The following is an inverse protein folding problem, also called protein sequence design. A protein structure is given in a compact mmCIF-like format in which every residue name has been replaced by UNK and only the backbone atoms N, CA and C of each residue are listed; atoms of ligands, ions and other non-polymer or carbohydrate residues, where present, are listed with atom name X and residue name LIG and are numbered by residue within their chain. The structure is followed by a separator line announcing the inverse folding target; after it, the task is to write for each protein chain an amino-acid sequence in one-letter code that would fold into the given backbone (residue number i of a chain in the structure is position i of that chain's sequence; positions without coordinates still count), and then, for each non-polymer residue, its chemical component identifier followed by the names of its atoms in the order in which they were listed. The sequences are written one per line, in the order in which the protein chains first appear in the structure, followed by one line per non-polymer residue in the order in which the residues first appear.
data_IF_620334445922
#
_entry.id   IF_620334445922
#
_cell.length_a   1.000
_cell.length_b   1.000
_cell.length_c   1.000
_cell.angle_alpha   90.00
_cell.angle_beta   90.00
_cell.angle_gamma   90.00
#
_symmetry.space_group_name_H-M   'P 1'
#
loop_
_entity.id
_entity.type
_entity.pdbx_description
1 polymer ?
#
# COMPACT_ATOMS: atom_id res chain seq x y z
N UNK A 1 -5.79 -5.83 20.18
CA UNK A 1 -6.29 -6.66 20.49
C UNK A 1 -6.32 -7.91 19.58
N UNK A 2 -7.29 -7.89 18.78
CA UNK A 2 -7.21 -9.08 17.45
C UNK A 2 -5.86 -9.54 16.89
N UNK A 3 -5.45 -8.80 16.61
CA UNK A 3 -3.89 -9.87 15.77
C UNK A 3 -3.26 -10.52 17.22
N UNK A 4 -3.25 -9.99 18.41
CA UNK A 4 -2.18 -10.84 19.34
C UNK A 4 -3.16 -11.83 19.92
N UNK A 5 -4.58 -11.77 19.97
CA UNK A 5 -5.20 -12.87 20.15
C UNK A 5 -4.98 -14.13 18.89
N UNK A 6 -5.00 -13.82 17.91
CA UNK A 6 -5.28 -14.97 16.51
C UNK A 6 -3.70 -14.96 16.20
N UNK A 7 -2.87 -14.22 15.97
CA UNK A 7 -1.28 -14.22 15.49
C UNK A 7 -0.35 -14.17 16.58
N UNK A 8 -0.95 -13.55 17.97
CA UNK A 8 0.35 -14.10 18.79
C UNK A 8 1.15 -12.97 18.57
N UNK A 9 0.70 -11.87 17.85
CA UNK A 9 1.56 -10.36 17.57
C UNK A 9 0.52 -9.45 17.59
N UNK A 10 0.81 -7.88 18.06
CA UNK A 10 -0.09 -6.52 17.59
C UNK A 10 0.02 -6.42 16.56
N UNK A 11 0.99 -6.25 15.47
CA UNK A 11 1.51 -6.16 14.02
C UNK A 11 0.77 -6.78 13.25
N UNK A 12 0.48 -7.00 12.03
CA UNK A 12 -0.01 -7.56 11.13
C UNK A 12 1.31 -7.65 10.08
N UNK A 13 1.62 -9.01 9.87
CA UNK A 13 2.87 -9.30 8.96
C UNK A 13 2.96 -8.38 7.94
N UNK A 14 2.38 -7.99 7.10
CA UNK A 14 1.73 -7.40 6.11
C UNK A 14 2.51 -5.43 6.01
N UNK A 15 2.28 -5.17 7.29
CA UNK A 15 2.27 -3.81 7.67
C UNK A 15 3.97 -3.85 8.16
N UNK A 16 4.15 -5.21 8.92
CA UNK A 16 5.92 -5.05 9.05
C UNK A 16 6.79 -5.04 7.71
N UNK A 17 6.13 -6.06 6.82
CA UNK A 17 7.48 -6.46 5.73
C UNK A 17 6.96 -4.65 4.86
N UNK A 18 6.21 -4.70 4.29
CA UNK A 18 5.85 -2.84 3.80
C UNK A 18 6.85 -1.97 4.57
N UNK A 19 6.99 -2.10 5.99
CA UNK A 19 7.60 -0.81 6.39
C UNK A 19 9.04 -1.07 6.16
N UNK A 20 9.65 -2.72 6.45
CA UNK A 20 11.15 -2.97 6.28
C UNK A 20 11.46 -2.51 5.16
N UNK A 21 10.78 -2.93 4.13
CA UNK A 21 11.21 -2.84 2.71
C UNK A 21 11.06 -1.42 2.15
N UNK A 22 10.24 -0.49 2.92
CA UNK A 22 10.75 0.92 2.39
C UNK A 22 12.33 1.67 3.24
N UNK A 23 12.21 0.97 4.61
CA UNK A 23 12.92 0.72 5.25
C UNK A 23 14.56 0.71 4.64
N UNK A 24 14.51 -0.41 4.07
CA UNK A 24 15.65 -1.24 3.71
C UNK A 24 15.77 -0.51 2.63
N UNK A 25 14.71 -0.31 1.16
CA UNK A 25 15.50 0.35 0.62
C UNK A 25 15.93 1.43 0.15
N UNK A 26 15.21 2.48 1.63
CA UNK A 26 15.87 3.79 1.70
C UNK A 26 17.78 3.84 2.37
N UNK A 27 18.23 2.74 3.40
CA UNK A 27 19.22 2.78 3.37
C UNK A 27 20.16 1.86 2.73
N UNK A 28 19.53 1.23 1.68
CA UNK A 28 20.41 0.33 0.45
C UNK A 28 21.00 2.30 -0.49
N UNK A 29 19.46 2.67 -0.67
CA UNK A 29 20.09 3.67 -1.46
C UNK A 29 20.69 4.81 -0.79
N UNK A 30 21.07 5.38 0.38
CA UNK A 30 21.79 6.30 1.32
C UNK A 30 23.19 5.89 1.82
N UNK A 31 23.41 4.40 1.93
CA UNK A 31 24.25 3.69 2.76
C UNK A 31 24.40 4.71 4.22
N UNK A 32 25.73 4.05 4.57
CA UNK A 32 26.01 4.90 5.98
C UNK A 32 25.57 6.57 6.00
N UNK A 33 25.19 7.02 5.05
CA UNK A 33 24.72 8.59 5.29
C UNK A 33 23.19 8.61 5.14
N UNK A 34 22.58 7.79 5.10
CA UNK A 34 21.29 7.64 5.55
C UNK A 34 20.35 8.56 6.55
N UNK A 35 21.21 8.60 7.59
CA UNK A 35 20.69 9.53 9.08
C UNK A 35 20.29 10.61 7.68
N UNK A 36 21.11 11.30 7.45
CA UNK A 36 21.47 12.55 6.91
C UNK A 36 20.17 13.08 6.13
N UNK A 37 19.90 12.43 5.60
CA UNK A 37 19.06 11.82 4.41
C UNK A 37 17.12 11.71 5.02
N UNK A 38 17.46 11.37 6.34
CA UNK A 38 16.00 11.13 7.06
C UNK A 38 14.99 12.45 7.17
N UNK A 39 15.61 13.70 7.33
CA UNK A 39 14.51 14.88 7.86
C UNK A 39 13.92 15.08 6.44
N UNK A 40 14.63 14.67 5.29
CA UNK A 40 14.40 14.91 3.93
C UNK A 40 13.16 14.32 3.27
N UNK A 41 13.48 13.10 3.85
CA UNK A 41 12.76 12.02 3.61
C UNK A 41 11.19 12.55 4.42
N UNK A 42 11.49 12.69 5.72
CA UNK A 42 9.96 13.14 6.25
C UNK A 42 9.22 14.08 5.91
N UNK A 43 10.08 15.29 5.38
CA UNK A 43 9.26 16.37 4.76
C UNK A 43 8.56 16.20 3.15
N UNK A 44 9.32 15.15 2.64
CA UNK A 44 8.86 14.39 1.13
C UNK A 44 7.36 13.86 1.34
N UNK A 45 7.75 12.90 2.42
CA UNK A 45 6.39 12.16 3.25
C UNK A 45 5.19 13.16 3.68
N UNK A 46 5.43 14.43 4.32
CA UNK A 46 4.52 14.79 4.96
C UNK A 46 3.84 15.83 3.38
N UNK A 47 4.82 16.58 2.53
CA UNK A 47 4.43 16.91 1.46
C UNK A 47 3.64 16.42 0.44
N UNK A 48 3.82 14.89 0.04
CA UNK A 48 3.12 13.75 -0.57
C UNK A 48 2.01 13.53 0.02
N UNK A 49 1.54 13.78 1.07
CA UNK A 49 0.21 13.25 1.64
C UNK A 49 -0.30 14.51 1.70
N UNK A 50 0.14 15.95 2.16
CA UNK A 50 -0.81 16.92 1.58
C UNK A 50 -1.13 16.90 0.29
N UNK A 51 -0.14 16.78 -0.94
CA UNK A 51 -1.03 16.86 -2.00
C UNK A 51 -1.90 15.86 -2.36
N UNK A 52 -1.84 14.38 -1.61
CA UNK A 52 -2.97 13.42 -1.90
C UNK A 52 -4.21 14.11 -1.04
N UNK A 53 -3.96 14.71 0.09
CA UNK A 53 -4.95 15.52 1.14
C UNK A 53 -5.84 16.63 0.08
N UNK A 54 -5.02 17.50 -0.74
CA UNK A 54 -5.13 18.10 -1.33
C UNK A 54 -5.83 18.44 -2.60
N UNK A 55 -5.38 17.51 -3.59
CA UNK A 55 -5.25 17.29 -4.72
C UNK A 55 -5.91 15.99 -5.24
N UNK A 56 -6.33 15.44 -4.58
CA UNK A 56 -8.07 14.47 -4.60
C UNK A 56 -8.59 14.54 -4.07
N UNK A 57 -9.03 15.00 -2.66
CA UNK A 57 -9.91 15.10 -1.97
C UNK A 57 -10.20 16.39 -1.31
N UNK A 58 -9.90 17.66 -1.76
CA UNK A 58 -10.36 18.78 -1.90
C UNK A 58 -9.40 19.12 -0.30
N UNK A 59 -8.47 18.91 0.27
CA UNK A 59 -7.65 18.88 1.83
C UNK A 59 -7.57 19.95 2.48
N UNK A 60 -8.32 21.17 2.23
CA UNK A 60 -7.11 22.38 2.70
C UNK A 60 -8.37 22.55 3.98
N UNK A 61 -10.00 21.52 3.36
CA UNK A 61 -11.41 21.68 4.43
C UNK A 61 -10.92 21.19 5.84
N UNK A 62 -10.32 19.76 5.99
CA UNK A 62 -9.65 19.39 7.54
C UNK A 62 -8.99 19.65 8.24
N UNK A 63 -7.83 20.63 7.59
CA UNK A 63 -7.29 21.97 8.22
C UNK A 63 -7.61 23.39 9.00
N UNK A 64 -8.86 24.06 8.12
CA UNK A 64 -9.49 24.80 8.56
C UNK A 64 -10.63 24.70 9.35
N UNK A 65 -11.26 23.34 9.49
CA UNK A 65 -12.02 22.81 10.51
C UNK A 65 -11.63 23.20 11.91
N UNK A 66 -10.34 21.97 11.81
CA UNK A 66 -9.48 21.88 12.92
C UNK A 66 -9.18 23.56 13.54
N UNK A 67 -8.64 24.47 12.71
CA UNK A 67 -8.43 25.92 12.78
C UNK A 67 -9.45 26.41 13.43
N UNK A 68 -10.65 26.39 12.59
CA UNK A 68 -11.45 27.17 13.23
C UNK A 68 -12.13 26.56 14.84
N UNK A 69 -11.85 25.24 14.62
CA UNK A 69 -12.52 24.87 15.80
C UNK A 69 -11.65 24.95 17.03
N UNK A 70 -10.54 25.07 17.18
CA UNK A 70 -9.34 25.54 17.83
C UNK A 70 -9.26 27.13 18.36
N UNK A 71 -9.68 28.19 17.05
CA UNK A 71 -10.32 29.17 17.22
C UNK A 71 -11.31 29.98 18.24
N UNK A 72 -12.50 28.72 17.87
CA UNK A 72 -13.74 28.85 18.84
C UNK A 72 -13.49 28.30 20.11
N UNK A 73 -12.67 28.01 20.92
CA UNK A 73 -12.15 27.07 21.67
C UNK A 73 -11.64 28.42 22.97
N UNK A 74 -11.54 29.95 22.61
CA UNK A 74 -11.28 30.58 23.52
C UNK A 74 -12.73 30.93 24.23
N UNK A 75 -12.58 30.93 25.53
CA UNK A 75 -14.07 32.04 26.02
C UNK A 75 -14.79 31.21 27.24
N UNK A 76 -14.94 30.14 27.49
CA UNK A 76 -15.37 29.21 28.79
C UNK A 76 -14.92 27.44 29.60
N UNK A 77 -15.04 27.38 30.94
CA UNK A 77 -14.91 25.85 31.26
C UNK A 77 -15.88 25.09 30.44
N UNK A 78 -16.88 25.41 30.35
CA UNK A 78 -17.74 24.92 29.89
C UNK A 78 -17.88 24.24 28.60
N UNK A 79 -16.88 24.85 27.53
CA UNK A 79 -16.20 24.59 26.54
C UNK A 79 -15.33 23.70 26.55
N UNK A 80 -14.53 23.67 27.64
CA UNK A 80 -13.81 22.38 27.69
C UNK A 80 -14.66 20.83 27.58
N UNK A 81 -15.59 21.35 28.17
CA UNK A 81 -16.71 19.64 28.86
C UNK A 81 -17.06 19.26 27.46
N UNK A 82 -17.06 20.35 26.40
CA UNK A 82 -17.52 19.74 24.95
C UNK A 82 -16.52 19.47 24.20
N UNK A 83 -15.09 20.23 24.07
CA UNK A 83 -14.38 19.51 23.67
C UNK A 83 -13.52 18.70 24.30
N UNK A 84 -14.04 17.21 25.23
CA UNK A 84 -13.64 16.04 25.52
C UNK A 84 -13.47 15.14 24.93
N UNK A 85 -14.25 15.06 23.97
CA UNK A 85 -14.42 13.94 23.00
C UNK A 85 -13.74 14.22 21.72
N UNK A 86 -13.75 15.55 21.74
CA UNK A 86 -12.47 15.66 20.25
C UNK A 86 -11.32 15.47 20.97
N UNK A 87 -10.82 15.47 22.14
CA UNK A 87 -8.94 14.94 22.38
C UNK A 87 -8.75 13.83 21.59
N UNK A 88 -9.46 12.80 21.87
CA UNK A 88 -8.85 11.63 21.55
C UNK A 88 -8.96 11.55 19.82
N UNK A 89 -9.92 11.71 19.13
CA UNK A 89 -10.11 12.23 17.73
C UNK A 89 -8.59 12.60 17.26
N UNK A 90 -8.65 13.76 18.10
CA UNK A 90 -7.32 14.86 17.87
C UNK A 90 -5.92 13.50 17.86
N UNK A 91 -5.62 13.32 18.92
CA UNK A 91 -4.69 12.42 19.25
C UNK A 91 -4.43 11.42 18.08
N UNK A 92 -5.87 10.45 18.06
CA UNK A 92 -5.84 9.51 16.91
C UNK A 92 -5.12 10.25 15.51
N UNK A 93 -5.70 11.05 15.40
CA UNK A 93 -5.46 12.42 14.07
C UNK A 93 -3.83 12.24 13.83
N UNK A 94 -3.37 12.84 14.95
CA UNK A 94 -1.82 13.15 15.33
C UNK A 94 -1.00 11.83 15.01
N UNK A 95 -1.43 10.49 15.60
CA UNK A 95 -0.64 9.53 15.97
C UNK A 95 -0.69 8.85 14.84
N UNK A 96 -2.09 8.32 14.17
CA UNK A 96 -2.05 8.14 12.96
C UNK A 96 -1.26 8.47 11.94
N UNK A 97 -1.16 10.19 11.72
CA UNK A 97 0.12 10.82 10.75
C UNK A 97 1.20 11.05 11.56
N UNK A 98 1.55 10.49 12.62
CA UNK A 98 3.10 10.14 13.08
C UNK A 98 3.72 9.05 12.61
N UNK A 99 2.36 7.75 12.85
CA UNK A 99 2.60 6.34 12.46
C UNK A 99 3.23 6.33 10.84
N UNK A 100 2.00 6.90 9.97
CA UNK A 100 2.63 6.62 8.69
C UNK A 100 3.73 7.83 7.22
N UNK A 101 3.91 9.00 8.58
CA UNK A 101 5.11 9.46 8.41
C UNK A 101 6.23 9.62 8.78
N UNK A 102 6.79 8.92 10.54
CA UNK A 102 7.80 8.78 11.30
C UNK A 102 8.28 7.21 11.10
N UNK A 103 7.21 6.03 11.07
CA UNK A 103 7.24 4.84 11.01
C UNK A 103 7.43 4.04 9.65
N UNK A 104 6.06 4.29 8.85
CA UNK A 104 5.60 3.61 7.87
C UNK A 104 6.62 3.95 6.59
N UNK A 105 6.78 5.20 6.50
CA UNK A 105 7.54 5.64 5.33
C UNK A 105 6.84 5.51 3.59
N UNK A 106 5.55 4.57 4.01
CA UNK A 106 4.68 4.49 2.66
C UNK A 106 3.03 5.20 2.91
N UNK A 107 2.97 6.21 1.80
CA UNK A 107 0.97 5.85 2.13
C UNK A 107 0.40 5.74 0.98
N UNK A 108 -1.27 5.31 1.25
CA UNK A 108 -2.04 5.16 0.02
C UNK A 108 -3.20 5.98 0.34
N UNK A 109 -3.86 6.48 -0.53
CA UNK A 109 -5.00 7.56 -0.60
C UNK A 109 -5.63 6.68 0.30
N UNK A 110 -6.35 5.11 0.78
CA UNK A 110 -7.29 4.63 0.89
C UNK A 110 -6.92 4.81 2.72
N UNK A 111 -5.43 5.00 3.36
CA UNK A 111 -4.90 5.12 4.52
C UNK A 111 -6.29 6.61 5.08
N UNK A 112 -6.33 7.51 4.29
CA UNK A 112 -6.71 8.91 4.77
C UNK A 112 -8.40 8.86 4.92
N UNK A 113 -9.08 7.61 4.64
CA UNK A 113 -10.45 7.10 4.67
C UNK A 113 -11.00 7.19 6.11
N UNK A 114 -10.05 6.71 7.46
CA UNK A 114 -10.09 6.44 8.48
C UNK A 114 -10.21 8.47 9.24
N UNK A 115 -9.21 9.02 9.14
CA UNK A 115 -9.08 10.22 9.24
C UNK A 115 -10.55 11.12 9.00
N UNK A 116 -10.56 10.74 7.10
CA UNK A 116 -11.89 11.71 6.82
C UNK A 116 -12.84 11.56 7.59
N UNK A 117 -13.26 10.07 7.83
CA UNK A 117 -14.59 9.48 8.58
C UNK A 117 -14.87 10.34 10.04
N UNK A 118 -13.62 10.48 10.73
CA UNK A 118 -13.79 11.00 11.93
C UNK A 118 -13.71 12.41 12.04
N UNK A 119 -13.20 13.04 11.12
CA UNK A 119 -13.40 14.60 11.07
C UNK A 119 -14.80 14.84 10.78
N UNK A 120 -15.64 13.75 9.52
CA UNK A 120 -16.92 13.91 9.73
C UNK A 120 -18.11 13.71 10.88
N UNK A 121 -17.54 12.45 11.96
CA UNK A 121 -18.24 12.53 13.19
C UNK A 121 -17.99 14.19 13.81
N UNK A 122 -16.73 14.24 14.22
CA UNK A 122 -16.51 15.45 15.01
C UNK A 122 -17.48 16.91 14.27
N UNK A 123 -17.10 16.96 12.99
CA UNK A 123 -18.19 17.56 12.50
C UNK A 123 -19.99 17.85 12.84
N UNK A 124 -20.52 16.44 12.94
CA UNK A 124 -21.68 16.17 13.02
C UNK A 124 -21.79 16.38 14.80
N UNK A 125 -21.22 15.64 15.62
CA UNK A 125 -20.97 16.43 17.27
C UNK A 125 -21.02 17.68 17.24
N UNK A 126 -20.08 18.71 16.51
CA UNK A 126 -19.97 19.84 16.72
C UNK A 126 -21.48 20.63 16.30
N UNK A 127 -21.98 20.27 15.35
CA UNK A 127 -23.57 20.47 15.13
C UNK A 127 -24.64 20.55 16.17
N UNK A 128 -24.68 19.42 16.60
CA UNK A 128 -25.46 18.82 17.66
C UNK A 128 -25.28 20.21 18.87
N UNK A 129 -23.79 20.07 18.71
CA UNK A 129 -23.59 21.10 20.09
C UNK A 129 -23.94 22.62 19.79
N UNK A 130 -23.25 23.06 18.96
CA UNK A 130 -23.51 24.55 18.89
C UNK A 130 -25.18 24.60 18.31
N UNK A 131 -26.30 23.83 18.27
CA UNK A 131 -27.38 24.33 18.55
C UNK A 131 -28.24 23.78 19.72
N UNK A 132 -27.40 23.12 20.29
CA UNK A 132 -28.35 23.46 21.85
C UNK A 132 -27.58 24.75 23.12
N UNK A 133 -26.06 25.16 22.48
CA UNK A 133 -26.33 26.01 22.64
C UNK A 133 -26.90 28.00 21.95
N UNK A 134 -28.25 27.40 21.26
CA UNK A 134 -28.39 28.61 20.61
C UNK A 134 -27.47 28.91 18.86
N UNK A 135 -26.43 28.37 19.17
CA UNK A 135 -26.02 29.18 18.07
C UNK A 135 -26.86 28.95 16.98
N UNK A 136 -26.58 29.67 15.79
CA UNK A 136 -26.68 29.66 14.38
C UNK A 136 -26.06 28.73 13.50
N UNK A 137 -26.69 27.60 13.03
CA UNK A 137 -26.01 25.98 12.80
C UNK A 137 -25.10 26.32 11.60
N UNK A 138 -24.56 27.43 11.12
CA UNK A 138 -24.24 27.87 9.67
C UNK A 138 -23.04 26.88 9.71
N UNK A 139 -22.26 26.83 10.57
CA UNK A 139 -20.69 25.76 10.30
C UNK A 139 -21.06 24.48 9.84
N UNK A 140 -22.16 23.52 10.67
CA UNK A 140 -22.70 22.63 9.73
C UNK A 140 -23.30 23.10 8.46
N UNK A 141 -24.06 23.70 7.86
CA UNK A 141 -24.54 24.03 6.60
C UNK A 141 -23.21 24.33 6.18
N UNK A 142 -21.80 25.19 6.36
CA UNK A 142 -20.66 25.22 5.83
C UNK A 142 -20.02 23.92 5.01
N UNK A 143 -20.01 22.22 6.29
CA UNK A 143 -19.66 21.58 6.42
C UNK A 143 -19.96 20.63 5.65
N UNK A 144 -22.00 20.67 5.51
CA UNK A 144 -22.64 19.49 4.52
C UNK A 144 -22.81 20.52 3.21
N UNK A 145 -22.47 21.72 3.05
CA UNK A 145 -22.45 22.18 1.94
C UNK A 145 -20.78 22.16 1.01
N UNK A 146 -20.22 21.56 2.03
CA UNK A 146 -18.61 21.15 1.72
C UNK A 146 -18.79 19.87 1.22
N UNK A 147 -19.49 18.80 1.84
CA UNK A 147 -19.83 17.45 1.61
C UNK A 147 -20.54 17.02 0.22
N UNK A 148 -21.78 17.64 0.37
CA UNK A 148 -22.50 17.68 -0.57
C UNK A 148 -21.54 17.92 -1.79
N UNK A 149 -20.76 19.56 -1.97
CA UNK A 149 -19.84 19.77 -2.87
C UNK A 149 -19.11 18.54 -3.49
N UNK A 150 -18.45 18.05 -2.29
CA UNK A 150 -17.55 17.28 -2.36
C UNK A 150 -18.24 15.38 -2.98
N UNK A 151 -19.40 15.06 -2.50
CA UNK A 151 -19.80 14.13 -3.07
C UNK A 151 -20.86 14.31 -4.37
N UNK A 152 -21.06 15.58 -4.91
CA UNK A 152 -21.35 15.99 -6.67
C UNK A 152 -20.31 16.29 -7.10
N UNK A 153 -18.71 16.31 -6.52
CA UNK A 153 -18.32 16.46 -7.30
C UNK A 153 -17.25 14.59 -7.61
N UNK A 154 -17.81 13.78 -7.16
CA UNK A 154 -17.59 12.30 -7.34
C UNK A 154 -18.31 11.53 -8.63
N UNK A 155 -19.09 12.32 -9.50
CA UNK A 155 -19.05 12.27 -10.55
C UNK A 155 -17.96 12.84 -12.04
N UNK A 156 -17.66 13.95 -11.52
CA UNK A 156 -16.64 14.49 -12.11
C UNK A 156 -15.43 13.91 -11.78
N UNK A 157 -15.04 13.66 -11.21
CA UNK A 157 -13.93 12.69 -9.91
C UNK A 157 -14.21 11.16 -11.62
N UNK A 158 -14.92 11.03 -11.21
CA UNK A 158 -15.27 9.52 -11.98
C UNK A 158 -15.04 9.38 -13.44
N UNK A 159 -15.62 10.76 -14.32
CA UNK A 159 -15.32 11.46 -15.24
C UNK A 159 -13.77 11.18 -15.86
N UNK A 160 -12.97 12.06 -15.01
CA UNK A 160 -11.44 11.81 -15.17
C UNK A 160 -10.60 10.78 -15.10
N UNK A 161 -11.48 9.63 -13.96
CA UNK A 161 -10.81 8.59 -13.53
C UNK A 161 -10.97 7.75 -15.03
N UNK A 162 -12.45 7.83 -15.52
CA UNK A 162 -12.80 7.20 -16.91
C UNK A 162 -11.97 7.01 -18.01
N UNK A 163 -11.34 8.44 -18.11
CA UNK A 163 -10.84 8.93 -19.17
C UNK A 163 -8.80 8.59 -18.95
N UNK A 164 -8.35 8.55 -17.44
CA UNK A 164 -7.29 7.88 -16.51
C UNK A 164 -7.49 6.88 -15.92
N UNK A 165 -7.59 5.68 -15.84
CA UNK A 165 -8.00 4.13 -15.34
C UNK A 165 -6.94 4.42 -14.01
N UNK A 166 -7.16 4.44 -12.68
CA UNK A 166 -6.83 4.64 -11.69
C UNK A 166 -5.03 3.48 -11.98
N UNK A 167 -5.73 2.42 -12.55
CA UNK A 167 -4.95 1.15 -12.68
C UNK A 167 -4.61 0.86 -13.97
N UNK A 168 -3.96 1.75 -14.55
CA UNK A 168 -4.16 1.19 -16.74
C UNK A 168 -3.24 -0.29 -16.69
N UNK A 169 -2.90 -0.87 -15.69
CA UNK A 169 -1.64 -2.13 -15.63
C UNK A 169 -2.93 -3.48 -15.59
N UNK A 170 -3.82 -2.80 -14.68
CA UNK A 170 -4.39 -4.30 -14.36
C UNK A 170 -5.36 -5.17 -16.00
N UNK A 171 -5.38 -4.14 -16.68
CA UNK A 171 -6.42 -5.42 -17.91
C UNK A 171 -4.85 -5.77 -18.51
N UNK A 172 -4.02 -5.37 -18.68
CA UNK A 172 -3.02 -6.27 -18.93
C UNK A 172 -2.24 -7.28 -17.75
N UNK A 173 -2.39 -7.74 -16.29
CA UNK A 173 -2.66 -8.56 -15.93
C UNK A 173 -4.01 -9.54 -15.83
N UNK A 174 -4.72 -9.46 -15.91
CA UNK A 174 -5.67 -10.13 -16.49
C UNK A 174 -5.42 -10.95 -17.59
N UNK A 175 -5.02 -10.32 -18.71
CA UNK A 175 -5.03 -10.83 -20.14
C UNK A 175 -3.85 -11.53 -19.91
N UNK A 176 -2.26 -11.33 -18.79
CA UNK A 176 -1.39 -12.21 -18.54
C UNK A 176 -1.73 -13.65 -18.12
N UNK A 177 -2.81 -13.52 -16.88
CA UNK A 177 -3.19 -14.39 -16.26
C UNK A 177 -3.69 -15.47 -17.19
N UNK A 178 -4.66 -14.65 -17.77
CA UNK A 178 -5.51 -15.76 -18.44
C UNK A 178 -4.65 -16.36 -19.71
N UNK A 179 -3.83 -15.79 -19.97
CA UNK A 179 -2.94 -16.59 -20.77
C UNK A 179 -1.72 -17.49 -20.25
N UNK A 180 -1.74 -17.15 -19.44
CA UNK A 180 -0.56 -17.64 -18.56
C UNK A 180 -0.18 -19.25 -18.70
N UNK A 181 -0.88 -19.88 -18.59
CA UNK A 181 -1.20 -21.55 -18.32
C UNK A 181 -0.45 -21.89 -19.64
N UNK A 182 -0.90 -21.24 -20.81
CA UNK A 182 -0.60 -21.82 -22.38
C UNK A 182 1.30 -20.92 -22.42
N UNK A 183 1.80 -20.68 -22.20
CA UNK A 183 3.26 -20.19 -21.61
C UNK A 183 3.91 -21.08 -20.98
N UNK A 184 3.44 -21.52 -19.55
CA UNK A 184 4.27 -22.06 -18.98
C UNK A 184 3.92 -24.05 -18.71
N UNK A 185 2.39 -23.93 -19.09
CA UNK A 185 2.08 -24.87 -19.00
C UNK A 185 1.03 -25.40 -17.29
N UNK A 186 -0.12 -26.30 -17.33
CA UNK A 186 -0.86 -26.26 -16.04
C UNK A 186 0.15 -26.75 -14.92
N UNK A 187 -0.25 -25.96 -13.86
CA UNK A 187 0.43 -26.62 -12.40
C UNK A 187 1.68 -25.96 -13.01
N UNK A 188 2.38 -25.32 -13.29
CA UNK A 188 3.74 -24.78 -13.24
C UNK A 188 3.66 -23.67 -11.82
N UNK A 189 4.75 -23.03 -11.25
CA UNK A 189 4.68 -22.81 -10.19
C UNK A 189 5.25 -21.26 -10.14
N UNK A 190 4.55 -20.12 -10.37
CA UNK A 190 4.86 -18.76 -10.56
C UNK A 190 5.00 -18.00 -10.04
N UNK A 191 5.79 -17.11 -9.42
CA UNK A 191 6.06 -16.33 -8.70
C UNK A 191 5.51 -14.39 -9.23
N UNK A 192 4.83 -13.85 -8.48
CA UNK A 192 4.51 -12.66 -8.61
C UNK A 192 4.41 -11.40 -7.19
N UNK A 193 4.94 -10.40 -7.44
CA UNK A 193 5.18 -9.31 -6.07
C UNK A 193 4.35 -8.92 -6.02
N UNK A 194 2.89 -8.91 -7.62
CA UNK A 194 1.41 -8.45 -7.22
C UNK A 194 0.64 -9.72 -7.71
N UNK A 195 0.76 -10.97 -6.43
CA UNK A 195 -0.25 -11.60 -7.06
C UNK A 195 -1.59 -11.69 -7.38
N UNK A 196 -2.25 -10.84 -6.78
CA UNK A 196 -3.82 -10.91 -6.61
C UNK A 196 -4.49 -11.31 -7.90
N UNK A 197 -4.56 -10.76 -8.87
CA UNK A 197 -5.47 -10.93 -10.24
C UNK A 197 -4.39 -12.50 -11.01
N UNK A 198 -2.87 -12.48 -11.02
CA UNK A 198 -2.97 -14.18 -11.49
C UNK A 198 -3.14 -14.99 -10.89
N UNK A 199 -3.29 -15.29 -9.47
CA UNK A 199 -3.35 -16.17 -8.56
C UNK A 199 -5.06 -16.68 -8.36
N UNK A 200 -5.87 -15.46 -8.96
CA UNK A 200 -7.36 -15.33 -8.46
C UNK A 200 -7.71 -16.00 -10.74
N UNK A 201 -7.10 -15.75 -11.68
CA UNK A 201 -7.68 -16.29 -12.59
C UNK A 201 -6.61 -17.60 -13.29
N UNK A 202 -5.59 -17.19 -13.11
CA UNK A 202 -4.78 -18.41 -13.57
C UNK A 202 -4.85 -19.86 -13.02
N UNK A 203 -4.80 -21.07 -13.81
CA UNK A 203 -4.63 -22.24 -13.14
C UNK A 203 -3.51 -23.12 -12.88
N UNK A 204 -2.95 -21.87 -13.22
CA UNK A 204 -1.14 -22.37 -12.28
C UNK A 204 -1.29 -21.53 -10.99
N UNK A 205 0.07 -22.60 -10.27
CA UNK A 205 0.08 -22.30 -8.92
C UNK A 205 1.18 -20.96 -8.65
N UNK A 206 0.14 -19.73 -8.12
CA UNK A 206 0.58 -18.34 -8.62
C UNK A 206 1.28 -17.93 -6.82
N UNK A 207 2.63 -17.50 -6.35
CA UNK A 207 2.92 -17.83 -5.13
C UNK A 207 3.55 -15.70 -5.15
N UNK A 208 2.99 -15.54 -4.14
CA UNK A 208 3.27 -14.32 -3.59
C UNK A 208 4.62 -14.06 -3.05
N UNK A 209 5.44 -13.01 -3.44
CA UNK A 209 6.83 -12.77 -3.28
C UNK A 209 6.92 -11.70 -2.44
N UNK A 210 6.15 -10.58 -2.40
CA UNK A 210 5.88 -9.59 -1.50
C UNK A 210 6.21 -9.63 -0.08
N UNK A 211 5.83 -10.84 0.56
CA UNK A 211 5.83 -11.15 1.82
C UNK A 211 4.62 -10.47 2.84
N UNK A 212 3.66 -10.13 2.10
CA UNK A 212 2.56 -9.24 2.73
C UNK A 212 1.45 -10.60 3.05
N UNK A 213 1.91 -11.73 2.38
CA UNK A 213 0.77 -12.82 2.88
C UNK A 213 1.86 -14.25 2.69
N UNK A 214 2.43 -14.07 3.05
CA UNK A 214 3.78 -14.91 3.19
C UNK A 214 5.02 -14.52 3.88
N UNK A 215 5.11 -15.27 4.99
CA UNK A 215 5.89 -14.82 6.19
C UNK A 215 7.08 -15.25 5.66
N UNK A 216 7.30 -16.50 5.45
CA UNK A 216 8.30 -16.76 5.03
C UNK A 216 9.28 -16.47 3.95
N UNK A 217 8.81 -15.73 2.47
CA UNK A 217 9.59 -15.01 1.62
C UNK A 217 9.29 -13.50 2.28
N UNK A 218 8.92 -13.13 3.84
CA UNK A 218 9.31 -11.93 4.46
C UNK A 218 10.65 -12.22 5.24
N UNK A 219 10.48 -13.64 5.64
CA UNK A 219 11.77 -13.52 5.77
C UNK A 219 13.61 -14.17 4.92
N UNK A 220 12.97 -14.46 4.06
CA UNK A 220 13.79 -14.58 2.79
C UNK A 220 14.55 -12.79 2.41
N UNK A 221 13.33 -12.06 2.31
CA UNK A 221 13.63 -10.97 1.92
C UNK A 221 14.35 -9.94 2.69
N UNK A 222 13.93 -10.53 4.67
CA UNK A 222 15.03 -9.83 5.43
C UNK A 222 16.21 -10.39 5.45
N UNK A 223 16.55 -11.63 5.03
CA UNK A 223 18.08 -12.37 5.18
C UNK A 223 18.50 -12.04 3.59
N UNK A 224 18.23 -11.01 3.02
CA UNK A 224 18.79 -11.25 1.00
C UNK A 224 18.80 -12.83 0.85
N UNK A 225 17.68 -13.63 0.94
CA UNK A 225 18.17 -14.49 0.19
C UNK A 225 16.49 -14.61 -0.91
N UNK A 226 15.97 -14.19 -1.40
CA UNK A 226 15.15 -14.27 -1.95
C UNK A 226 15.17 -14.66 -3.25
N UNK A 227 16.43 -15.16 -3.75
CA UNK A 227 17.05 -16.20 -4.94
C UNK A 227 16.67 -17.55 -4.19
N UNK A 228 17.62 -18.13 -2.85
CA UNK A 228 17.42 -19.16 -2.28
C UNK A 228 15.72 -19.82 -2.27
N UNK A 229 14.94 -19.15 -1.70
CA UNK A 229 13.43 -19.30 -1.37
C UNK A 229 12.83 -19.18 -2.95
N UNK A 230 12.99 -18.71 -3.97
CA UNK A 230 12.60 -18.87 -4.79
C UNK A 230 12.90 -20.42 -5.43
N UNK A 231 14.37 -20.89 -5.66
CA UNK A 231 14.64 -22.64 -5.69
C UNK A 231 13.78 -22.97 -4.88
N UNK A 232 13.95 -23.22 -3.62
CA UNK A 232 13.37 -23.92 -2.73
C UNK A 232 11.80 -24.09 -2.54
N UNK A 233 11.27 -23.16 -2.83
CA UNK A 233 9.97 -23.24 -3.41
C UNK A 233 9.37 -23.60 -4.74
N UNK A 234 10.58 -24.14 -5.70
CA UNK A 234 10.63 -24.48 -7.05
C UNK A 234 9.47 -23.83 -7.97
N UNK A 235 9.72 -22.08 -8.01
CA UNK A 235 9.46 -21.01 -8.67
C UNK A 235 10.01 -21.25 -9.63
N UNK A 236 9.62 -21.78 -11.16
CA UNK A 236 10.23 -22.37 -12.42
C UNK A 236 9.93 -20.90 -13.18
N UNK A 237 8.91 -20.02 -12.78
CA UNK A 237 8.77 -18.54 -13.64
C UNK A 237 8.42 -17.00 -12.36
N UNK A 238 9.22 -16.48 -12.99
CA UNK A 238 8.21 -15.36 -12.61
C UNK A 238 7.31 -14.05 -13.62
N UNK A 239 5.99 -14.17 -12.74
CA UNK A 239 4.87 -12.66 -13.82
C UNK A 239 5.21 -11.58 -13.26
N UNK A 240 5.92 -10.29 -13.44
CA UNK A 240 5.75 -9.18 -12.63
C UNK A 240 6.46 -8.11 -13.33
N UNK A 241 6.01 -6.67 -13.35
CA UNK A 241 6.37 -5.57 -14.05
C UNK A 241 8.02 -5.02 -14.01
N UNK A 242 8.64 -4.68 -14.54
CA UNK A 242 9.93 -4.23 -14.62
C UNK A 242 10.54 -3.80 -13.09
N UNK A 243 9.85 -2.58 -12.93
CA UNK A 243 10.40 -1.74 -11.97
C UNK A 243 10.09 -2.89 -10.52
N UNK A 244 9.33 -3.60 -10.20
CA UNK A 244 8.50 -4.43 -9.20
C UNK A 244 10.08 -5.33 -9.08
N UNK A 245 10.23 -6.29 -10.49
CA UNK A 245 11.72 -7.12 -10.56
C UNK A 245 12.94 -6.53 -9.72
N UNK A 246 12.96 -5.30 -10.74
CA UNK A 246 14.24 -4.49 -10.02
C UNK A 246 14.03 -3.95 -9.09
N UNK A 247 13.69 -3.89 -8.37
CA UNK A 247 13.68 -3.66 -6.90
C UNK A 247 13.82 -4.72 -5.34
N UNK A 248 12.84 -5.26 -6.20
CA UNK A 248 12.60 -6.86 -5.29
C UNK A 248 14.27 -7.69 -5.55
N UNK A 249 14.87 -7.65 -6.82
CA UNK A 249 16.42 -8.10 -6.93
C UNK A 249 17.14 -7.24 -5.90
N UNK A 250 17.46 -6.22 -5.43
CA UNK A 250 17.66 -5.76 -3.98
C UNK A 250 17.99 -7.04 -3.19
N UNK A 251 17.03 -7.53 -2.77
CA UNK A 251 16.41 -8.49 -1.98
C UNK A 251 17.18 -9.88 -2.26
N UNK A 252 17.93 -10.11 -3.23
CA UNK A 252 18.20 -11.78 -3.80
C UNK A 252 19.99 -11.52 -3.90
N UNK A 253 20.52 -12.50 -4.12
CA UNK A 253 22.19 -12.54 -4.34
C UNK A 253 22.60 -11.79 -5.27
N UNK A 254 23.81 -11.21 -5.71
CA UNK A 254 23.97 -10.41 -6.72
C UNK A 254 24.23 -11.13 -7.89
N UNK A 255 23.62 -10.84 -8.98
CA UNK A 255 23.53 -11.29 -9.97
C UNK A 255 22.12 -12.06 -10.74
N UNK A 256 21.42 -12.44 -9.67
CA UNK A 256 20.27 -12.71 -9.91
C UNK A 256 19.16 -12.77 -10.78
N UNK A 257 19.32 -11.11 -10.92
CA UNK A 257 18.53 -10.94 -12.53
C UNK A 257 18.73 -11.58 -13.66
N UNK A 258 20.34 -12.26 -14.10
CA UNK A 258 20.94 -12.74 -14.85
C UNK A 258 20.47 -14.10 -14.61
N UNK A 259 19.77 -14.81 -14.14
CA UNK A 259 18.92 -16.15 -13.69
C UNK A 259 17.89 -16.19 -14.06
N UNK A 260 17.32 -14.53 -14.76
CA UNK A 260 16.02 -14.56 -15.41
C UNK A 260 15.77 -14.44 -16.54
N UNK A 261 15.12 -15.44 -17.81
CA UNK A 261 15.69 -15.37 -19.01
C UNK A 261 14.03 -15.03 -19.41
N UNK A 262 13.94 -13.70 -20.10
CA UNK A 262 12.49 -13.39 -20.68
C UNK A 262 11.99 -14.32 -21.55
N UNK A 263 10.68 -14.58 -21.47
CA UNK A 263 9.78 -15.71 -22.11
C UNK A 263 8.56 -14.90 -23.06
N UNK A 264 8.33 -13.85 -22.21
CA UNK A 264 7.36 -12.99 -23.02
C UNK A 264 6.80 -11.74 -22.21
N UNK A 265 6.39 -10.70 -23.16
CA UNK A 265 6.36 -9.21 -22.61
C UNK A 265 5.23 -8.78 -22.72
N UNK A 266 4.18 -8.23 -22.23
CA UNK A 266 3.46 -7.71 -22.18
C UNK A 266 2.87 -6.24 -22.18
N UNK A 267 3.30 -5.85 -22.96
CA UNK A 267 2.76 -3.93 -23.21
C UNK A 267 2.07 -3.20 -22.46
N UNK A 268 2.62 -2.49 -21.70
CA UNK A 268 1.35 -1.64 -20.92
C UNK A 268 2.05 -0.17 -20.82
N UNK A 269 0.90 0.74 -20.57
CA UNK A 269 1.05 1.92 -20.47
C UNK A 269 1.41 2.50 -19.12
N UNK A 270 1.76 1.17 -18.41
CA UNK A 270 2.02 1.52 -16.62
C UNK A 270 2.96 2.24 -16.46
N UNK A 271 3.56 2.85 -15.45
CA UNK A 271 4.74 3.75 -15.20
C UNK A 271 5.91 2.86 -14.53
N UNK A 272 5.13 1.58 -14.45
CA UNK A 272 6.06 0.95 -13.56
C UNK A 272 6.88 -0.06 -14.80
N UNK A 273 6.78 0.27 -15.95
CA UNK A 273 7.35 -0.53 -16.89
C UNK A 273 6.82 -1.71 -17.54
N UNK A 274 7.12 -2.31 -18.62
CA UNK A 274 6.50 -3.60 -19.19
C UNK A 274 6.20 -4.50 -18.34
N UNK A 275 5.00 -5.65 -18.20
CA UNK A 275 4.32 -6.93 -17.47
C UNK A 275 5.52 -7.78 -18.03
N UNK A 276 6.60 -8.36 -17.79
CA UNK A 276 7.41 -9.47 -17.90
C UNK A 276 6.79 -10.89 -17.50
N UNK A 277 6.84 -11.92 -18.23
CA UNK A 277 6.95 -12.95 -17.60
C UNK A 277 8.44 -13.97 -18.05
N UNK A 278 8.66 -14.52 -17.20
CA UNK A 278 10.36 -14.69 -16.67
C UNK A 278 10.75 -16.11 -16.37
N UNK A 279 11.47 -16.92 -16.98
CA UNK A 279 11.65 -18.17 -16.78
C UNK A 279 13.07 -18.24 -15.86
N UNK A 280 12.96 -18.42 -14.58
CA UNK A 280 14.20 -19.05 -13.85
C UNK A 280 15.09 -20.10 -14.34
N UNK A 281 15.99 -19.75 -14.57
CA UNK A 281 17.28 -20.30 -15.09
C UNK A 281 18.48 -21.28 -13.63
N UNK A 282 18.41 -22.54 -13.45
CA UNK A 282 19.86 -22.89 -12.93
C UNK A 282 21.00 -22.18 -12.92
N UNK A 283 21.96 -22.59 -12.32
CA UNK A 283 23.00 -21.88 -11.90
C UNK A 283 24.49 -22.13 -13.25
N UNK A 284 23.91 -23.69 -14.30
CA UNK A 284 24.18 -23.94 -15.36
C UNK A 284 24.08 -22.93 -16.30
N UNK A 285 22.46 -22.30 -16.37
CA UNK A 285 21.42 -21.71 -17.45
C UNK A 285 21.00 -22.18 -18.08
N UNK A 286 20.63 -23.60 -17.22
CA UNK A 286 19.59 -24.21 -17.91
C UNK A 286 18.15 -24.04 -17.04
N UNK A 287 16.91 -24.20 -17.74
CA UNK A 287 16.12 -24.17 -17.10
C UNK A 287 15.55 -24.69 -16.05
N UNK A 288 15.18 -24.29 -15.09
CA UNK A 288 14.86 -25.27 -13.92
C UNK A 288 14.36 -26.47 -13.64
N UNK A 289 14.67 -27.67 -13.64
CA UNK A 289 13.85 -28.92 -13.87
C UNK A 289 12.98 -28.84 -13.04
N UNK A 290 11.55 -28.69 -12.64
CA UNK A 290 10.38 -28.64 -11.61
C UNK A 290 10.88 -29.84 -11.07
N UNK A 291 11.19 -29.81 -9.51
CA UNK A 291 11.71 -31.09 -8.99
C UNK A 291 11.21 -31.70 -8.42
N UNK A 292 11.03 -33.00 -8.78
CA UNK A 292 10.18 -34.08 -9.11
C UNK A 292 9.82 -34.52 -7.44
N UNK A 293 9.57 -33.87 -6.47
CA UNK A 293 9.83 -33.97 -5.16
C UNK A 293 7.91 -34.58 -5.50
N UNK A 294 8.08 -36.13 -5.38
CA UNK A 294 6.70 -36.69 -4.85
C UNK A 294 6.60 -36.10 -3.21
N UNK A 295 5.80 -35.32 -3.14
CA UNK A 295 5.05 -35.03 -1.89
C UNK A 295 4.54 -35.95 -1.26
N UNK A 296 5.56 -36.61 -0.43
CA UNK A 296 5.02 -38.05 0.81
C UNK A 296 4.07 -37.41 1.11
N UNK A 297 2.85 -37.43 0.40
CA UNK A 297 1.56 -37.04 1.53
C UNK A 297 1.23 -38.53 2.39
N UNK A 298 1.70 -38.10 4.06
CA UNK A 298 2.04 -39.77 4.78
C UNK A 298 0.29 -39.32 4.68
N UNK A 299 -0.89 -40.59 5.26
CA UNK A 299 -2.04 -40.22 5.86
C UNK A 299 -2.76 -39.87 7.18
#
# INVERSE_FOLDING_TARGET
AWNLIHFGRFVQDSGAIIAYRYHALFRMRFGEGWMHRLPELLLDNVATSQKMLLGRMGGVFPLLLLLLLLWRWRGSPERLRFFRPVLPVLLFLLLHRGFYTLYFWHQQYWYLLAPLYLLLFLAGYFDTGLRREGGKGWVCRIVVAGWVASFLSLPFAAALIVKKPFYPGQPVWLEAARSLDTFVGEGARVGAFNAGIPAFFAKSVVINLDGVVNPEVGAAIRSGRLDDYVREKGITHILDQEAWILLYARFAAPGWIATLAPLHVFPTHSREGPLYLLRVLDERGVPSSPVSGRLGVSP
#
